data_IF_297963443838
#
_entry.id   IF_297963443838
#
_cell.length_a   1.000
_cell.length_b   1.000
_cell.length_c   1.000
_cell.angle_alpha   90.00
_cell.angle_beta   90.00
_cell.angle_gamma   90.00
#
_symmetry.space_group_name_H-M   'P 1'
#
loop_
_entity.id
_entity.type
_entity.pdbx_description
1 polymer ?
#
# COMPACT_ATOMS: atom_id res chain seq x y z
N UNK A 1 25.42 29.47 21.20
CA UNK A 1 25.74 27.94 21.23
C UNK A 1 25.33 26.90 20.82
N UNK A 2 24.75 25.99 20.29
CA UNK A 2 23.96 25.42 19.65
C UNK A 2 23.51 24.45 20.19
N UNK A 3 22.36 24.30 20.74
CA UNK A 3 21.79 23.04 22.05
C UNK A 3 21.85 21.80 21.24
N UNK A 4 22.80 20.55 21.31
CA UNK A 4 22.26 19.60 21.01
C UNK A 4 21.13 19.54 21.71
N UNK A 5 19.91 18.87 20.32
CA UNK A 5 18.90 18.90 20.67
C UNK A 5 18.98 16.67 20.85
N UNK A 6 18.79 16.69 22.44
CA UNK A 6 19.38 15.06 22.77
C UNK A 6 17.59 14.45 22.16
N UNK A 7 17.70 14.09 21.24
CA UNK A 7 16.57 13.43 20.88
C UNK A 7 15.93 12.34 21.94
N UNK A 8 15.26 12.65 22.80
CA UNK A 8 14.85 11.73 24.24
C UNK A 8 14.09 9.99 23.69
N UNK A 9 14.41 9.06 24.29
CA UNK A 9 13.23 8.48 23.43
C UNK A 9 12.47 8.04 23.13
N UNK A 10 11.60 9.37 24.24
CA UNK A 10 9.79 9.15 24.26
C UNK A 10 9.95 9.99 22.67
N UNK A 11 10.90 10.49 22.40
CA UNK A 11 9.97 11.90 21.07
C UNK A 11 10.94 10.48 19.69
N UNK A 12 12.00 9.70 19.90
CA UNK A 12 11.51 8.33 18.70
C UNK A 12 10.57 7.70 19.10
N UNK A 13 9.81 6.68 20.00
CA UNK A 13 8.90 6.37 20.12
C UNK A 13 7.61 7.19 19.49
N UNK A 14 7.29 8.23 19.53
CA UNK A 14 6.41 9.23 19.10
C UNK A 14 6.64 9.20 17.64
N UNK A 15 7.78 9.71 17.13
CA UNK A 15 7.98 9.99 15.77
C UNK A 15 7.76 8.40 14.73
N UNK A 16 8.30 7.12 15.81
CA UNK A 16 8.17 5.84 14.90
C UNK A 16 6.70 5.57 14.85
N UNK A 17 5.90 5.75 16.36
CA UNK A 17 4.12 5.77 16.31
C UNK A 17 3.78 6.66 14.96
N UNK A 18 3.86 7.58 14.67
CA UNK A 18 3.54 8.70 13.52
C UNK A 18 3.96 8.33 12.39
N UNK A 19 4.73 7.72 11.96
CA UNK A 19 5.47 6.69 10.66
C UNK A 19 4.56 5.92 10.30
N UNK A 20 4.42 5.14 11.35
CA UNK A 20 3.59 3.59 11.75
C UNK A 20 2.28 4.06 10.93
N UNK A 21 1.57 4.80 11.72
CA UNK A 21 0.16 5.17 11.57
C UNK A 21 0.10 6.30 10.09
N UNK A 22 0.92 6.62 9.74
CA UNK A 22 0.97 7.53 8.43
C UNK A 22 1.02 6.18 7.45
N UNK A 23 2.48 5.23 7.05
CA UNK A 23 2.06 4.24 6.59
C UNK A 23 1.06 3.24 6.77
N UNK A 24 0.24 2.99 7.83
CA UNK A 24 -0.78 1.62 8.05
C UNK A 24 -1.68 1.08 6.87
N UNK A 25 -2.17 2.36 6.17
CA UNK A 25 -3.12 1.96 5.41
C UNK A 25 -2.31 1.80 3.97
N UNK A 26 -1.49 2.01 3.28
CA UNK A 26 -0.93 1.58 2.24
C UNK A 26 0.01 -0.41 2.87
N UNK A 27 0.53 -0.25 3.69
CA UNK A 27 1.05 -1.46 4.35
C UNK A 27 -0.08 -2.30 4.17
N UNK A 28 -1.96 -2.48 4.99
CA UNK A 28 -2.63 -3.23 4.98
C UNK A 28 -3.42 -3.16 3.95
N UNK A 29 -3.01 -2.14 2.51
CA UNK A 29 -3.98 -2.12 0.93
C UNK A 29 -2.68 -3.57 0.58
N UNK A 30 -1.52 -2.99 0.96
CA UNK A 30 0.02 -4.21 0.31
C UNK A 30 -0.24 -5.49 0.36
N UNK A 31 -0.70 -5.67 1.31
CA UNK A 31 -0.84 -7.10 2.61
C UNK A 31 -1.44 -7.87 2.51
N UNK A 32 -2.61 -7.27 1.91
CA UNK A 32 -3.90 -8.20 1.91
C UNK A 32 -4.36 -9.02 0.50
N UNK A 33 -3.87 -8.77 -0.35
CA UNK A 33 -3.79 -9.19 -1.83
C UNK A 33 -3.76 -10.70 -1.35
N UNK A 34 -2.60 -10.95 -0.64
CA UNK A 34 -2.20 -12.46 -0.25
C UNK A 34 -3.44 -13.35 0.31
N UNK A 35 -4.92 -13.02 0.31
CA UNK A 35 -5.78 -13.72 0.63
C UNK A 35 -6.13 -13.82 -0.30
N UNK A 36 -6.12 -13.57 -1.56
CA UNK A 36 -6.43 -14.15 -2.82
C UNK A 36 -5.49 -14.84 -3.34
N UNK A 37 -6.37 -16.28 -3.43
CA UNK A 37 -5.25 -17.68 -3.87
C UNK A 37 -4.96 -17.76 -5.42
N UNK A 38 -6.40 -17.59 -6.34
CA UNK A 38 -6.76 -17.46 -7.59
C UNK A 38 -7.34 -16.75 -7.75
N UNK A 39 -6.94 -15.25 -8.79
CA UNK A 39 -7.70 -14.28 -9.10
C UNK A 39 -7.22 -14.22 -10.62
N UNK A 40 -7.86 -13.06 -11.30
CA UNK A 40 -7.41 -13.05 -12.73
C UNK A 40 -6.84 -11.94 -13.10
N UNK A 41 -5.67 -12.29 -13.66
CA UNK A 41 -4.55 -11.80 -13.72
C UNK A 41 -4.89 -10.60 -14.54
N UNK A 42 -4.52 -9.14 -14.14
CA UNK A 42 -4.68 -7.76 -14.79
C UNK A 42 -4.35 -7.79 -15.83
N UNK A 43 -3.06 -8.66 -16.77
CA UNK A 43 -2.75 -8.60 -17.71
C UNK A 43 -3.48 -9.75 -18.79
N UNK A 44 -4.39 -10.26 -18.32
CA UNK A 44 -5.11 -11.15 -18.74
C UNK A 44 -4.17 -12.30 -20.05
N UNK A 45 -3.05 -12.55 -19.29
CA UNK A 45 -2.01 -13.64 -19.67
C UNK A 45 -1.26 -12.78 -21.67
N UNK A 46 -1.03 -11.13 -21.47
CA UNK A 46 -0.61 -10.56 -22.59
C UNK A 46 0.80 -10.64 -22.36
N UNK A 47 1.52 -11.20 -23.19
CA UNK A 47 2.83 -10.90 -23.38
C UNK A 47 3.03 -9.59 -23.94
N UNK A 48 4.27 -8.99 -23.67
CA UNK A 48 4.95 -7.96 -24.51
C UNK A 48 5.90 -8.20 -25.09
N UNK A 49 6.32 -7.11 -25.86
CA UNK A 49 7.42 -6.94 -27.13
C UNK A 49 9.03 -8.30 -26.95
N UNK A 50 9.30 -8.28 -25.60
CA UNK A 50 10.57 -9.34 -25.05
C UNK A 50 9.90 -10.48 -24.65
N UNK A 51 8.93 -11.09 -25.75
CA UNK A 51 8.37 -12.47 -24.93
C UNK A 51 7.90 -12.78 -23.58
N UNK A 52 8.20 -11.72 -22.72
CA UNK A 52 7.47 -12.17 -21.58
C UNK A 52 6.17 -11.43 -21.33
N UNK A 53 5.62 -11.95 -19.98
CA UNK A 53 4.55 -11.38 -19.44
C UNK A 53 4.37 -10.12 -18.80
N UNK A 54 3.64 -9.50 -19.23
CA UNK A 54 3.35 -7.71 -19.03
C UNK A 54 3.89 -7.49 -17.18
N UNK A 55 2.41 -8.66 -16.44
CA UNK A 55 2.67 -8.54 -14.72
C UNK A 55 2.89 -10.31 -14.16
N UNK A 56 2.59 -10.88 -14.92
CA UNK A 56 2.36 -11.83 -14.60
C UNK A 56 1.47 -12.38 -13.66
N UNK A 57 1.03 -13.86 -13.24
CA UNK A 57 -0.36 -14.09 -12.54
C UNK A 57 -0.42 -13.40 -11.21
N UNK A 58 0.73 -13.12 -10.26
CA UNK A 58 0.78 -12.12 -9.16
C UNK A 58 -0.13 -11.04 -9.17
N UNK A 59 -0.60 -10.43 -10.32
CA UNK A 59 -1.51 -9.11 -10.11
C UNK A 59 -2.86 -9.39 -10.19
N UNK A 60 -3.54 -9.29 -9.79
CA UNK A 60 -4.94 -9.87 -10.03
C UNK A 60 -5.76 -8.56 -9.56
N UNK A 61 -7.23 -8.38 -10.87
CA UNK A 61 -7.97 -7.39 -9.99
C UNK A 61 -8.61 -7.83 -8.51
N UNK A 62 -8.82 -8.80 -8.45
CA UNK A 62 -9.53 -9.18 -7.04
C UNK A 62 -8.72 -8.37 -5.58
N UNK A 63 -7.15 -9.04 -6.31
CA UNK A 63 -6.29 -8.83 -5.38
C UNK A 63 -6.15 -7.32 -5.30
N UNK A 64 -6.63 -6.39 -6.21
CA UNK A 64 -6.33 -4.62 -6.23
C UNK A 64 -7.79 -4.36 -5.49
N UNK A 65 -8.63 -5.13 -5.57
CA UNK A 65 -10.55 -4.72 -5.17
C UNK A 65 -9.97 -4.75 -3.37
N UNK A 66 -9.51 -6.22 -2.85
CA UNK A 66 -9.15 -6.52 -1.83
C UNK A 66 -8.38 -5.40 -1.17
N UNK A 67 -7.13 -5.08 -1.83
CA UNK A 67 -6.19 -4.35 -1.36
C UNK A 67 -7.02 -3.04 -1.08
N UNK A 68 -7.67 -2.16 -2.20
CA UNK A 68 -8.41 -1.12 -1.64
C UNK A 68 -9.41 -0.83 -0.67
N UNK A 69 -9.96 -2.21 -0.13
CA UNK A 69 -10.89 -2.40 0.59
C UNK A 69 -10.16 -2.41 2.25
N UNK A 70 -9.27 -3.26 2.08
CA UNK A 70 -8.23 -2.91 3.53
C UNK A 70 -7.97 -1.93 3.82
N UNK A 71 -6.75 -1.17 2.80
CA UNK A 71 -6.27 -0.01 3.49
C UNK A 71 -7.47 0.98 3.72
N UNK A 72 -8.79 1.43 2.65
CA UNK A 72 -9.81 2.08 3.07
C UNK A 72 -10.59 2.17 3.91
N UNK A 73 -10.78 0.74 4.69
CA UNK A 73 -11.23 0.15 6.06
C UNK A 73 -10.25 0.47 7.03
N UNK A 74 -9.10 0.59 7.36
CA UNK A 74 -7.93 1.38 8.07
C UNK A 74 -8.67 2.88 8.42
N UNK A 75 -8.66 3.60 7.12
CA UNK A 75 -8.70 5.09 7.16
C UNK A 75 -10.50 5.47 7.26
N UNK A 76 -11.56 4.24 7.03
CA UNK A 76 -12.59 4.77 8.16
C UNK A 76 -12.71 4.16 9.91
N UNK A 77 -11.67 3.82 10.15
CA UNK A 77 -11.71 3.31 11.44
C UNK A 77 -10.19 4.89 12.55
N UNK A 78 -9.75 5.20 11.42
CA UNK A 78 -8.96 6.28 11.75
C UNK A 78 -10.18 7.56 11.43
N UNK A 79 -11.33 7.16 10.73
CA UNK A 79 -12.38 8.72 10.40
C UNK A 79 -13.18 8.72 11.62
N UNK A 80 -13.39 7.68 12.07
CA UNK A 80 -14.40 7.30 13.04
C UNK A 80 -13.09 7.58 14.91
N UNK A 81 -11.98 7.42 14.50
CA UNK A 81 -11.31 7.66 16.16
C UNK A 81 -11.04 8.92 16.11
N UNK A 82 -10.62 9.52 15.52
CA UNK A 82 -10.17 11.06 15.31
C UNK A 82 -11.47 11.87 14.90
N UNK A 83 -12.58 11.19 14.50
CA UNK A 83 -13.78 12.35 14.03
C UNK A 83 -13.91 13.21 12.49
N UNK A 84 -12.58 12.88 11.75
CA UNK A 84 -12.36 13.12 10.51
C UNK A 84 -12.51 12.29 9.03
N UNK A 85 -13.43 12.78 8.60
CA UNK A 85 -13.37 11.78 6.71
C UNK A 85 -12.13 12.00 6.34
N UNK A 86 -10.94 12.88 5.98
CA UNK A 86 -10.24 13.18 5.46
C UNK A 86 -9.12 12.12 5.33
N UNK A 87 -9.48 11.31 6.91
CA UNK A 87 -8.61 9.72 6.92
C UNK A 87 -9.18 9.03 6.04
N UNK A 88 -10.10 8.74 5.56
CA UNK A 88 -10.70 7.74 4.35
C UNK A 88 -10.37 8.39 2.75
N UNK A 89 -10.35 9.20 2.68
CA UNK A 89 -9.79 9.74 1.38
C UNK A 89 -8.26 9.68 1.11
N UNK A 90 -8.15 10.03 2.57
CA UNK A 90 -6.17 9.88 2.63
C UNK A 90 -5.54 8.19 2.59
N UNK A 91 -6.38 7.61 3.28
CA UNK A 91 -6.40 6.06 2.96
C UNK A 91 -6.34 5.89 1.59
N UNK A 92 -7.27 5.86 0.89
CA UNK A 92 -7.93 5.41 -0.36
C UNK A 92 -7.20 5.65 -1.52
N UNK A 93 -6.49 6.76 -0.94
CA UNK A 93 -4.86 7.77 -2.02
C UNK A 93 -3.97 6.62 -1.99
N UNK A 94 -3.50 6.33 -0.32
CA UNK A 94 -2.33 5.81 -0.06
C UNK A 94 -2.23 4.44 -0.22
N UNK A 95 -3.61 3.88 -0.42
CA UNK A 95 -3.81 2.44 -0.97
C UNK A 95 -3.66 2.15 -2.72
N UNK A 96 -4.53 3.23 -2.84
CA UNK A 96 -3.88 3.05 -4.64
C UNK A 96 -2.74 3.30 -4.90
N UNK A 97 -1.82 4.15 -4.80
CA UNK A 97 -0.39 4.76 -4.63
C UNK A 97 0.50 3.27 -4.25
N UNK A 98 -0.05 2.76 -3.31
CA UNK A 98 1.06 1.16 -2.56
C UNK A 98 1.01 0.13 -4.21
N UNK A 99 -0.38 0.12 -4.60
CA UNK A 99 -0.84 -0.84 -4.97
C UNK A 99 -0.57 -0.51 -6.64
N UNK A 100 0.02 0.64 -6.80
CA UNK A 100 -0.13 1.04 -8.04
C UNK A 100 1.85 0.98 -8.44
N UNK A 101 2.50 1.16 -6.91
CA UNK A 101 3.96 0.70 -7.07
C UNK A 101 4.18 -1.06 -7.14
N UNK A 102 3.43 -1.38 -6.40
CA UNK A 102 3.37 -2.96 -6.71
C UNK A 102 3.29 -3.45 -8.00
N UNK A 103 2.15 -2.97 -8.54
CA UNK A 103 2.19 -3.08 -10.31
C UNK A 103 2.93 -2.92 -10.70
N UNK A 104 3.95 -1.69 -11.06
CA UNK A 104 5.09 -1.21 -11.28
C UNK A 104 6.23 -2.31 -11.27
N UNK A 105 6.80 -1.94 -9.85
CA UNK A 105 7.51 -3.07 -9.31
C UNK A 105 7.51 -4.82 -9.99
N UNK A 106 6.57 -5.26 -9.91
CA UNK A 106 6.32 -6.23 -10.91
C UNK A 106 6.50 -6.15 -12.21
N UNK A 107 5.58 -4.96 -12.95
CA UNK A 107 6.62 -5.02 -14.42
C UNK A 107 7.73 -4.68 -15.00
N UNK A 108 8.80 -3.75 -13.84
CA UNK A 108 9.91 -3.92 -13.77
C UNK A 108 10.87 -5.39 -13.29
N UNK A 109 10.38 -5.79 -12.45
CA UNK A 109 11.15 -7.23 -12.86
C UNK A 109 11.10 -8.31 -13.71
N UNK A 110 9.76 -8.26 -14.38
CA UNK A 110 10.05 -8.94 -15.57
C UNK A 110 10.71 -8.30 -16.90
N UNK A 111 11.26 -7.24 -16.88
CA UNK A 111 12.27 -6.70 -17.57
C UNK A 111 13.93 -6.60 -17.16
N UNK A 112 14.33 -7.41 -15.65
CA UNK A 112 15.13 -7.48 -15.47
C UNK A 112 15.39 -8.54 -15.88
#
# INVERSE_FOLDING_TARGET
MPRRCMIGINDLLGFLANVIFIYFPAMAANGSPVFIRRGTPIDLGKIFLDGRRVLGDGKTYEGLLVGIMFGTGVGSIYAAAFNSSAYVIYSLVSSIGALLGDIIGAFIKRRL
#
